data_IF_554248093606
#
_entry.id   IF_554248093606
#
_cell.length_a   1.000
_cell.length_b   1.000
_cell.length_c   1.000
_cell.angle_alpha   90.00
_cell.angle_beta   90.00
_cell.angle_gamma   90.00
#
_symmetry.space_group_name_H-M   'P 1'
#
loop_
_entity.id
_entity.type
_entity.pdbx_description
1 polymer ?
#
# COMPACT_ATOMS: atom_id res chain seq x y z
N UNK A 1 4.41 -3.88 -16.74
CA UNK A 1 5.41 -4.08 -16.18
C UNK A 1 5.92 -5.36 -16.44
N UNK A 2 5.29 -6.55 -16.69
CA UNK A 2 6.15 -7.91 -17.58
C UNK A 2 6.27 -7.72 -18.72
N UNK A 3 6.30 -6.43 -20.07
CA UNK A 3 6.74 -6.25 -21.28
C UNK A 3 8.10 -5.44 -20.89
N UNK A 4 8.71 -5.22 -19.70
CA UNK A 4 9.67 -4.45 -19.36
C UNK A 4 10.73 -4.78 -18.58
N UNK A 5 10.64 -6.00 -18.29
CA UNK A 5 12.13 -6.67 -17.02
C UNK A 5 12.02 -6.09 -15.57
N UNK A 6 11.17 -5.92 -15.51
CA UNK A 6 11.11 -5.00 -14.02
C UNK A 6 11.79 -5.98 -12.94
N UNK A 7 13.31 -5.85 -12.39
CA UNK A 7 13.73 -6.69 -11.31
C UNK A 7 13.23 -6.21 -10.26
N UNK A 8 12.55 -5.03 -9.65
CA UNK A 8 11.97 -4.20 -8.36
C UNK A 8 10.98 -3.25 -8.72
N UNK A 9 10.25 -2.85 -7.40
CA UNK A 9 9.29 -2.02 -7.92
C UNK A 9 9.35 -1.15 -6.69
N UNK A 10 9.49 0.40 -6.24
CA UNK A 10 8.75 1.48 -5.85
C UNK A 10 7.91 1.50 -5.68
N UNK A 11 6.88 1.45 -4.82
CA UNK A 11 5.45 2.13 -5.20
C UNK A 11 5.73 3.83 -3.91
N UNK A 12 5.49 4.64 -4.45
CA UNK A 12 5.79 6.00 -4.07
C UNK A 12 4.50 6.07 -3.17
N UNK A 13 4.18 6.41 -2.53
CA UNK A 13 2.27 7.09 -1.56
C UNK A 13 3.19 7.84 -0.94
N UNK A 14 4.06 8.64 -0.36
CA UNK A 14 4.55 9.76 0.10
C UNK A 14 3.77 11.06 -0.57
N UNK A 15 3.38 12.10 0.40
CA UNK A 15 2.20 13.04 0.21
C UNK A 15 0.85 12.51 -0.44
N UNK A 16 0.44 11.67 -0.47
CA UNK A 16 -0.76 10.99 -1.56
C UNK A 16 -1.69 10.93 -0.79
N UNK A 17 -2.58 11.86 -0.24
CA UNK A 17 -3.90 11.81 0.56
C UNK A 17 -5.32 11.01 0.17
N UNK A 18 -4.74 10.22 -0.78
CA UNK A 18 -6.03 9.68 -1.25
C UNK A 18 -6.77 9.61 -2.22
N UNK A 19 -8.12 9.07 -2.08
CA UNK A 19 -8.66 9.48 -3.26
C UNK A 19 -10.30 8.47 -2.88
N UNK A 20 -10.69 8.05 -4.02
CA UNK A 20 -11.63 6.78 -3.95
C UNK A 20 -11.45 5.28 -3.72
N UNK A 21 -11.79 5.47 -3.18
CA UNK A 21 -11.39 3.90 -2.29
C UNK A 21 -11.19 2.71 -3.14
N UNK A 22 -12.54 2.62 -4.15
CA UNK A 22 -12.45 1.86 -5.56
C UNK A 22 -10.86 1.80 -6.15
N UNK A 23 -10.23 2.90 -6.20
CA UNK A 23 -8.78 3.46 -6.96
C UNK A 23 -8.16 2.96 -6.07
N UNK A 24 -7.75 2.41 -4.73
CA UNK A 24 -6.88 2.06 -3.74
C UNK A 24 -7.11 0.11 -3.66
N UNK A 25 -8.58 0.08 -4.19
CA UNK A 25 -8.61 -1.06 -4.18
C UNK A 25 -8.16 -2.06 -5.44
N UNK A 26 -8.30 -1.56 -6.76
CA UNK A 26 -7.77 -1.35 -7.96
C UNK A 26 -6.09 -1.56 -7.84
N UNK A 27 -5.59 -0.29 -7.31
CA UNK A 27 -3.87 -0.74 -6.80
C UNK A 27 -4.05 -1.95 -6.45
N UNK A 28 -4.06 -2.21 -5.18
CA UNK A 28 -3.88 -3.49 -4.22
C UNK A 28 -4.11 -4.60 -4.74
N UNK A 29 -5.07 -4.97 -5.77
CA UNK A 29 -5.55 -5.96 -6.61
C UNK A 29 -4.43 -5.78 -7.44
N UNK A 30 -4.15 -5.33 -7.83
CA UNK A 30 -2.84 -5.69 -9.41
C UNK A 30 -1.24 -6.44 -8.14
N UNK A 31 -1.53 -6.52 -7.12
CA UNK A 31 -0.30 -6.51 -6.34
C UNK A 31 -0.77 -7.98 -5.24
N UNK A 32 -2.16 -8.41 -4.99
CA UNK A 32 -2.42 -8.86 -4.66
C UNK A 32 -3.20 -10.22 -5.02
N UNK A 33 -3.04 -11.47 -4.82
CA UNK A 33 -4.11 -12.18 -5.11
C UNK A 33 -5.01 -13.28 -4.18
N UNK A 34 -6.11 -13.16 -4.26
CA UNK A 34 -7.15 -13.60 -3.20
C UNK A 34 -6.57 -13.28 -1.48
N UNK A 35 -6.39 -12.23 -1.76
CA UNK A 35 -5.99 -12.18 -0.17
C UNK A 35 -7.17 -11.00 -0.02
N UNK A 36 -6.94 -10.89 1.68
CA UNK A 36 -7.92 -9.75 1.92
C UNK A 36 -7.13 -8.37 2.18
N UNK A 37 -8.44 -7.37 1.35
CA UNK A 37 -7.61 -5.97 1.04
C UNK A 37 -7.81 -5.14 2.59
N UNK A 38 -9.28 -5.06 2.92
CA UNK A 38 -9.76 -3.97 3.44
C UNK A 38 -10.85 -4.89 4.29
N UNK A 39 -10.67 -4.44 5.81
CA UNK A 39 -12.00 -5.07 6.43
C UNK A 39 -12.87 -3.73 6.59
N UNK A 40 -14.08 -3.67 6.41
CA UNK A 40 -15.38 -2.98 7.27
C UNK A 40 -15.82 -2.80 8.61
N UNK A 41 -15.80 -2.09 9.80
CA UNK A 41 -16.77 -2.26 10.73
C UNK A 41 -17.44 -1.30 11.25
N UNK A 42 -19.01 -1.29 11.23
CA UNK A 42 -19.80 -0.66 11.56
C UNK A 42 -19.66 -0.79 13.19
N UNK A 43 -21.09 0.35 13.44
CA UNK A 43 -21.62 0.20 14.90
C UNK A 43 -21.65 -0.64 15.96
N UNK A 44 -22.26 -1.76 14.87
CA UNK A 44 -22.50 -3.09 15.56
C UNK A 44 -21.41 -4.34 15.82
N UNK A 45 -20.32 -3.91 15.04
CA UNK A 45 -19.27 -4.31 15.12
C UNK A 45 -19.17 -5.93 14.36
N UNK A 46 -20.38 -5.41 12.98
CA UNK A 46 -20.54 -6.30 11.52
C UNK A 46 -18.85 -5.88 11.17
N UNK A 47 -17.96 -7.15 10.77
CA UNK A 47 -16.63 -6.98 9.69
C UNK A 47 -17.19 -7.54 8.47
N UNK A 48 -16.86 -6.60 7.31
CA UNK A 48 -16.87 -6.94 5.72
C UNK A 48 -15.54 -6.89 5.38
N UNK A 49 -15.33 -8.53 4.77
CA UNK A 49 -13.85 -8.14 4.24
C UNK A 49 -13.83 -8.01 2.54
N UNK A 50 -13.03 -7.38 1.77
CA UNK A 50 -13.13 -6.99 1.11
C UNK A 50 -11.35 -7.53 0.06
N UNK A 51 -11.63 -8.90 -0.59
CA UNK A 51 -10.25 -9.64 -0.90
C UNK A 51 -10.25 -9.38 -2.29
N UNK A 52 -8.81 -9.34 -2.68
CA UNK A 52 -8.07 -8.91 -4.06
C UNK A 52 -8.77 -10.05 -4.67
N UNK A 53 -8.96 -9.93 -6.38
CA UNK A 53 -9.36 -10.96 -7.43
C UNK A 53 -8.12 -11.96 -6.73
N UNK A 54 -8.12 -12.82 -8.53
CA UNK A 54 -7.26 -13.89 -8.34
C UNK A 54 -5.93 -13.54 -9.46
N UNK A 55 -6.17 -12.56 -9.87
CA UNK A 55 -4.94 -12.46 -11.37
C UNK A 55 -4.06 -11.10 -9.93
N UNK A 56 -2.78 -10.99 -10.81
CA UNK A 56 -1.83 -10.03 -9.99
C UNK A 56 -1.09 -9.47 -11.45
N UNK A 57 -0.80 -8.39 -11.59
CA UNK A 57 0.19 -7.86 -12.85
C UNK A 57 1.37 -8.04 -12.77
N UNK A 58 1.87 -7.73 -11.04
CA UNK A 58 3.57 -8.00 -10.76
C UNK A 58 3.37 -8.68 -9.18
N UNK A 59 4.48 -9.53 -9.00
CA UNK A 59 4.60 -10.80 -8.30
C UNK A 59 6.03 -10.64 -7.47
N UNK A 60 7.29 -9.73 -8.09
CA UNK A 60 8.64 -9.79 -7.93
C UNK A 60 8.93 -9.03 -6.35
N UNK A 61 10.22 -8.46 -6.34
CA UNK A 61 10.08 -7.64 -5.25
C UNK A 61 9.55 -6.26 -5.21
N UNK A 62 9.21 -6.34 -4.36
CA UNK A 62 8.24 -4.75 -4.23
C UNK A 62 8.23 -4.54 -2.60
N UNK A 63 8.90 -2.91 -2.67
CA UNK A 63 8.60 -1.85 -1.63
C UNK A 63 8.55 -0.39 -2.07
N UNK A 64 7.29 -0.40 -0.60
CA UNK A 64 6.73 0.93 -0.46
C UNK A 64 6.56 2.39 0.41
N UNK A 65 6.86 3.51 -0.11
CA UNK A 65 7.46 4.58 0.55
C UNK A 65 6.32 5.00 1.18
N UNK A 66 6.35 5.75 2.55
CA UNK A 66 5.00 6.48 3.17
C UNK A 66 5.38 7.40 4.04
N UNK A 67 4.34 8.78 4.23
CA UNK A 67 4.61 9.88 5.26
C UNK A 67 3.63 9.88 5.72
N UNK A 68 3.59 11.13 6.40
CA UNK A 68 2.75 11.84 7.51
C UNK A 68 1.83 12.30 6.49
N UNK A 69 2.12 12.34 5.39
CA UNK A 69 0.93 13.18 3.87
C UNK A 69 0.25 11.99 3.78
N UNK A 70 0.34 10.52 3.42
CA UNK A 70 -0.46 9.31 2.93
C UNK A 70 -1.33 9.60 3.73
N UNK A 71 -2.98 9.35 3.13
CA UNK A 71 -3.53 9.47 3.94
C UNK A 71 -5.11 8.42 3.12
N UNK A 72 -5.94 7.85 4.40
CA UNK A 72 -7.17 7.57 3.29
C UNK A 72 -6.92 5.88 2.19
N UNK A 73 -7.52 6.09 1.40
CA UNK A 73 -7.27 4.72 -0.19
C UNK A 73 -6.08 4.64 0.25
N UNK A 74 -4.96 5.84 0.28
CA UNK A 74 -3.53 5.06 0.82
C UNK A 74 -3.02 4.32 1.57
N UNK A 75 -3.49 4.63 2.83
CA UNK A 75 -3.71 4.02 3.93
C UNK A 75 -4.16 2.38 4.11
N UNK A 76 -5.14 2.31 2.97
CA UNK A 76 -5.94 0.86 2.81
C UNK A 76 -4.85 -0.05 2.00
N UNK A 77 -4.26 0.64 0.88
CA UNK A 77 -3.69 0.02 -0.29
C UNK A 77 -2.32 -0.30 0.97
N UNK A 78 -1.75 0.75 0.99
CA UNK A 78 -0.13 0.41 2.50
C UNK A 78 -0.25 -0.65 3.40
N UNK A 79 -1.60 -0.94 4.31
CA UNK A 79 -1.88 -1.65 5.01
C UNK A 79 -2.62 -2.73 4.03
N UNK A 80 -2.88 -3.27 3.23
CA UNK A 80 -3.01 -4.73 2.86
C UNK A 80 -1.62 -4.84 2.17
N UNK A 81 -0.93 -4.08 1.59
CA UNK A 81 0.63 -4.69 1.26
C UNK A 81 1.50 -5.15 2.23
N UNK A 82 1.10 -4.13 3.58
CA UNK A 82 1.74 -4.80 4.80
C UNK A 82 1.37 -5.99 5.22
N UNK A 83 -0.09 -6.30 5.41
CA UNK A 83 -0.50 -7.28 6.50
C UNK A 83 -0.31 -8.45 5.95
N UNK A 84 -0.55 -8.06 4.54
CA UNK A 84 -0.03 -9.73 3.25
C UNK A 84 1.11 -9.71 3.44
N UNK A 85 1.94 -9.00 3.78
CA UNK A 85 3.60 -9.91 3.43
C UNK A 85 4.18 -9.06 1.82
N UNK A 86 3.10 -8.35 0.99
CA UNK A 86 3.82 -8.40 0.06
C UNK A 86 4.73 -7.19 -0.35
N UNK A 87 4.79 -5.94 0.62
CA UNK A 87 5.66 -5.27 0.50
C UNK A 87 6.23 -5.03 1.92
N UNK A 88 7.12 -4.42 2.04
CA UNK A 88 7.81 -3.39 3.17
C UNK A 88 7.34 -2.04 3.18
N UNK A 89 6.82 -1.55 3.94
CA UNK A 89 6.41 -0.31 4.45
C UNK A 89 7.79 0.40 5.16
N UNK A 90 8.25 1.70 4.31
CA UNK A 90 9.17 2.25 4.62
C UNK A 90 8.95 3.71 4.75
N UNK A 91 9.59 4.48 5.56
CA UNK A 91 9.62 6.30 5.88
C UNK A 91 9.21 6.19 7.26
N UNK A 92 7.72 7.21 7.31
CA UNK A 92 7.54 7.68 8.55
C UNK A 92 5.61 7.70 8.15
N UNK A 93 5.05 7.57 9.95
CA UNK A 93 3.54 7.10 9.88
C UNK A 93 3.22 7.67 9.64
N UNK A 94 2.07 7.44 8.84
CA UNK A 94 0.48 7.82 7.93
C UNK A 94 -0.28 8.65 8.74
N UNK A 95 -1.37 9.25 8.22
CA UNK A 95 -1.99 10.18 8.84
C UNK A 95 -2.86 9.91 10.04
N UNK A 96 -4.11 8.55 9.30
CA UNK A 96 -4.62 7.95 10.22
C UNK A 96 -6.30 8.63 9.83
N UNK A 97 -6.50 8.34 8.44
CA UNK A 97 -7.76 8.53 7.82
C UNK A 97 -8.31 7.43 8.11
N UNK A 98 -8.86 6.64 8.72
CA UNK A 98 -10.02 5.74 8.53
C UNK A 98 -11.16 5.67 8.65
N UNK A 99 -12.13 6.78 8.63
CA UNK A 99 -13.59 6.58 8.50
C UNK A 99 -14.21 6.64 7.14
N UNK A 100 -15.13 5.93 7.10
CA UNK A 100 -16.02 6.09 5.86
C UNK A 100 -17.48 6.75 6.50
N UNK A 101 -17.72 7.58 5.29
CA UNK A 101 -18.98 8.75 5.29
C UNK A 101 -19.61 8.67 4.20
N UNK A 102 -20.85 8.82 4.61
CA UNK A 102 -22.11 8.67 3.75
C UNK A 102 -22.24 9.95 3.53
N UNK A 103 -22.53 10.90 2.15
CA UNK A 103 -22.74 11.71 2.10
C UNK A 103 -24.27 12.00 1.59
N UNK A 104 -25.13 12.37 2.59
CA UNK A 104 -27.18 12.87 1.89
C UNK A 104 -26.89 13.89 1.56
N UNK A 105 -27.62 14.42 0.38
CA UNK A 105 -28.57 15.88 -0.03
C UNK A 105 -29.37 15.99 0.61
N UNK A 106 -29.39 17.17 1.33
CA UNK A 106 -30.88 17.06 1.84
C UNK A 106 -31.75 18.47 1.64
N UNK A 107 -33.02 18.08 1.28
CA UNK A 107 -34.39 18.92 0.57
C UNK A 107 -34.27 20.51 0.60
N UNK A 108 -33.33 21.18 1.26
CA UNK A 108 -32.97 22.08 1.06
C UNK A 108 -31.44 23.09 0.23
N UNK A 109 -31.25 21.63 -0.13
CA UNK A 109 -29.67 21.69 -0.97
C UNK A 109 -28.19 21.65 -0.09
N UNK A 110 -28.41 21.55 0.91
CA UNK A 110 -27.42 21.59 1.94
C UNK A 110 -26.79 19.96 2.00
N UNK A 111 -25.59 19.85 2.53
CA UNK A 111 -25.08 18.51 2.47
C UNK A 111 -24.76 17.99 3.68
N UNK A 112 -25.00 16.74 4.17
CA UNK A 112 -24.60 15.78 5.10
C UNK A 112 -24.03 14.93 5.04
N UNK A 113 -22.92 14.83 5.90
CA UNK A 113 -21.61 13.67 6.00
C UNK A 113 -21.64 13.20 7.40
N UNK A 114 -22.40 11.39 7.51
CA UNK A 114 -21.90 11.09 8.55
C UNK A 114 -21.56 10.04 8.29
N UNK A 115 -20.62 9.45 9.63
CA UNK A 115 -19.67 8.44 9.74
C UNK A 115 -20.47 7.23 9.62
N UNK A 116 -20.32 6.07 9.16
CA UNK A 116 -20.71 4.64 9.23
C UNK A 116 -20.46 3.69 9.54
N UNK A 117 -18.86 3.35 9.35
CA UNK A 117 -18.43 2.78 9.42
C UNK A 117 -16.84 2.81 9.72
N UNK A 118 -15.78 2.71 9.91
CA UNK A 118 -14.60 2.59 9.73
C UNK A 118 -13.62 1.64 9.39
N UNK A 119 -12.51 1.47 8.25
CA UNK A 119 -11.65 0.96 7.68
C UNK A 119 -10.72 0.37 8.65
N UNK A 120 -10.37 -0.91 8.99
CA UNK A 120 -9.50 -1.91 9.31
C UNK A 120 -8.84 -2.45 8.60
N UNK A 121 -6.99 -2.93 8.59
CA UNK A 121 -6.37 -3.64 7.97
C UNK A 121 -7.01 -4.93 7.80
N UNK A 122 -5.92 -5.68 6.99
CA UNK A 122 -6.61 -7.72 6.91
C UNK A 122 -6.39 -7.80 8.29
N UNK A 123 -5.44 -7.57 9.00
CA UNK A 123 -5.17 -7.73 10.61
C UNK A 123 -5.91 -7.24 11.59
N UNK A 124 -7.15 -6.40 10.77
CA UNK A 124 -7.61 -5.76 11.79
C UNK A 124 -7.37 -4.99 12.97
N UNK A 125 -6.47 -3.87 12.42
CA UNK A 125 -5.61 -2.88 13.00
C UNK A 125 -6.72 -1.33 12.41
N UNK A 126 -6.70 -0.60 13.36
CA UNK A 126 -7.56 0.25 13.17
C UNK A 126 -6.90 1.48 12.45
N UNK A 127 -7.54 1.99 11.38
CA UNK A 127 -6.54 2.69 10.82
C UNK A 127 -6.56 3.85 11.51
N UNK A 128 -7.68 4.60 11.93
CA UNK A 128 -8.74 6.00 12.40
C UNK A 128 -7.58 6.38 13.30
N UNK A 129 -7.19 7.38 13.55
CA UNK A 129 -6.07 8.23 14.40
C UNK A 129 -4.86 7.39 14.55
N UNK A 130 -4.92 6.06 14.11
CA UNK A 130 -3.62 5.03 14.41
C UNK A 130 -2.52 5.56 13.18
N UNK A 131 -3.09 5.72 11.90
CA UNK A 131 -1.92 5.36 10.79
C UNK A 131 -1.20 4.07 10.33
N UNK A 132 -1.06 4.04 9.87
CA UNK A 132 0.17 2.70 9.10
C UNK A 132 1.42 2.83 9.57
N UNK A 133 2.13 2.52 10.96
CA UNK A 133 3.30 2.06 11.28
C UNK A 133 4.07 1.76 10.42
N UNK A 134 5.37 2.38 9.47
CA UNK A 134 6.61 1.78 8.53
C UNK A 134 6.45 0.43 9.33
N UNK A 135 6.83 -0.34 8.51
CA UNK A 135 8.20 -1.93 9.15
C UNK A 135 9.45 -1.29 9.26
N UNK A 136 10.20 0.23 8.10
CA UNK A 136 11.19 0.73 8.90
C UNK A 136 11.14 1.94 8.66
N UNK A 137 11.27 2.84 9.63
CA UNK A 137 11.27 4.28 9.89
C UNK A 137 12.62 4.44 9.13
N UNK A 138 12.44 5.23 8.59
CA UNK A 138 13.69 6.12 7.85
C UNK A 138 14.28 7.40 8.26
N UNK A 139 15.66 7.66 8.31
CA UNK A 139 15.86 9.17 9.06
C UNK A 139 15.18 10.07 8.55
N UNK A 140 15.08 11.42 9.14
CA UNK A 140 14.75 12.34 9.35
C UNK A 140 15.77 13.54 9.21
N UNK A 141 15.38 14.95 8.22
CA UNK A 141 14.04 15.16 7.85
C UNK A 141 13.49 14.72 6.37
N UNK A 142 11.85 14.64 6.47
CA UNK A 142 12.28 14.20 5.19
C UNK A 142 12.48 14.37 3.99
N UNK A 143 12.48 13.94 2.67
CA UNK A 143 13.03 14.46 1.65
C UNK A 143 12.55 15.81 0.77
N UNK A 144 12.81 16.88 0.56
CA UNK A 144 12.02 18.21 0.23
C UNK A 144 11.39 17.71 -1.04
N UNK A 145 12.25 17.06 -1.90
CA UNK A 145 11.44 16.79 -2.89
C UNK A 145 11.90 15.28 -3.25
N UNK A 146 10.22 14.51 -3.09
CA UNK A 146 10.29 13.09 -2.98
C UNK A 146 10.36 12.72 -4.89
N UNK A 147 11.43 11.63 -5.07
CA UNK A 147 11.78 11.66 -6.46
C UNK A 147 12.96 12.46 -7.03
N UNK A 148 13.12 13.38 -6.27
CA UNK A 148 14.36 14.12 -7.20
C UNK A 148 15.71 13.48 -6.71
N UNK A 149 16.42 13.82 -7.52
CA UNK A 149 18.28 13.30 -7.33
C UNK A 149 18.88 13.30 -5.79
N UNK A 150 18.07 14.24 -4.99
CA UNK A 150 18.18 14.21 -3.26
C UNK A 150 17.40 13.23 -2.43
N UNK A 151 16.77 12.53 -3.60
CA UNK A 151 16.03 11.79 -2.28
C UNK A 151 16.61 10.60 -1.99
N UNK A 152 16.89 10.75 -0.50
CA UNK A 152 17.52 10.26 0.32
C UNK A 152 16.65 8.51 0.50
N UNK A 153 14.92 8.40 0.98
CA UNK A 153 14.50 7.58 1.23
C UNK A 153 13.97 6.87 -0.26
N UNK A 154 14.21 7.04 -1.56
CA UNK A 154 14.13 6.31 -2.37
C UNK A 154 15.24 6.00 -2.82
N UNK A 155 16.65 6.32 -2.64
CA UNK A 155 17.87 5.97 -2.51
C UNK A 155 17.83 4.19 -1.69
N UNK A 156 17.41 4.80 -0.50
CA UNK A 156 17.41 3.34 0.85
C UNK A 156 16.05 2.50 0.21
N UNK A 157 15.52 2.76 -0.82
CA UNK A 157 14.19 1.66 -1.10
C UNK A 157 14.99 0.96 -2.03
N UNK A 158 15.45 1.76 -3.04
CA UNK A 158 16.22 0.99 -4.15
C UNK A 158 17.46 0.21 -3.70
N UNK A 159 18.04 0.33 -2.71
CA UNK A 159 19.34 -0.56 -2.17
C UNK A 159 18.51 -1.86 -1.19
N UNK A 160 17.45 -1.71 -0.82
CA UNK A 160 16.79 -2.85 0.03
C UNK A 160 16.35 -3.73 -1.40
N UNK A 161 15.99 -3.94 -2.15
CA UNK A 161 15.00 -4.02 -3.25
C UNK A 161 16.05 -4.97 -4.19
N UNK A 162 17.45 -4.29 -4.16
CA UNK A 162 18.76 -4.69 -4.74
C UNK A 162 19.15 -6.27 -3.80
N UNK A 163 19.02 -5.50 -2.71
CA UNK A 163 19.36 -6.64 -1.59
C UNK A 163 18.34 -8.04 -1.69
N UNK A 164 16.55 -7.64 -1.50
CA UNK A 164 16.02 -8.21 -1.69
C UNK A 164 15.95 -9.76 -3.05
N UNK A 165 16.41 -9.10 -4.34
CA UNK A 165 17.14 -9.57 -5.22
C UNK A 165 18.19 -10.53 -5.08
N UNK A 166 19.30 -10.32 -4.82
CA UNK A 166 20.59 -10.90 -4.45
C UNK A 166 19.91 -11.95 -3.94
N UNK A 167 19.22 -12.13 -2.69
CA UNK A 167 18.95 -13.14 -1.96
C UNK A 167 17.67 -14.37 -2.40
N UNK A 168 17.40 -13.74 -3.25
CA UNK A 168 16.31 -14.23 -3.94
C UNK A 168 16.60 -15.49 -5.04
N UNK A 169 17.85 -14.83 -5.50
CA UNK A 169 18.68 -15.40 -6.57
C UNK A 169 19.59 -16.46 -5.72
N UNK A 170 20.01 -16.27 -4.89
CA UNK A 170 20.74 -17.36 -3.83
C UNK A 170 19.97 -18.80 -3.45
N UNK A 171 18.86 -18.25 -3.24
CA UNK A 171 17.61 -19.34 -2.55
C UNK A 171 16.98 -19.67 -4.07
N UNK A 172 17.37 -19.25 -5.15
CA UNK A 172 16.83 -19.79 -6.44
C UNK A 172 18.11 -20.23 -7.32
N UNK A 173 19.00 -21.04 -6.93
CA UNK A 173 19.97 -20.78 -8.50
C UNK A 173 19.54 -21.56 -9.82
N UNK A 174 18.39 -21.92 -9.97
CA UNK A 174 18.17 -22.87 -10.80
C UNK A 174 17.46 -21.76 -12.23
N UNK A 175 17.17 -20.39 -11.98
CA UNK A 175 16.15 -20.00 -12.61
C UNK A 175 16.84 -18.94 -13.79
N UNK A 176 18.18 -19.02 -13.85
CA UNK A 176 18.80 -18.44 -15.34
C UNK A 176 19.32 -19.51 -16.23
N UNK A 177 19.00 -21.13 -16.28
CA UNK A 177 19.35 -21.99 -17.13
C UNK A 177 18.13 -22.41 -17.80
N UNK A 178 16.88 -21.86 -17.78
CA UNK A 178 15.85 -21.91 -19.11
C UNK A 178 15.87 -21.17 -20.01
N UNK A 179 16.49 -19.94 -20.33
CA UNK A 179 16.61 -19.37 -21.93
C UNK A 179 17.57 -19.34 -22.79
N UNK A 180 18.32 -20.70 -22.48
CA UNK A 180 19.70 -21.00 -24.16
C UNK A 180 19.27 -21.80 -24.56
N UNK A 181 18.21 -22.59 -24.67
CA UNK A 181 17.88 -23.45 -25.33
C UNK A 181 16.51 -23.47 -25.86
N UNK A 182 16.18 -23.00 -27.02
CA UNK A 182 15.58 -22.58 -28.07
C UNK A 182 15.88 -22.43 -29.60
#
# INVERSE_FOLDING_TARGET
>A
LSEKNVEGLVLDLRNNSGGLVSSGLAVANSFLSGLPIVETQNRQGINDSIPAGVETLYDGPMVTLVNGGTASASEILAGALQDNGRSQILGSKTFGKGLIQSLTTLSDGSGLAITVASYLTPSGRDIQNLGIEPDRLLDLPEPLNPGGEEDRWLKDAELLIGANIDLQSLENPNSEILDEEV
#
